data_IF_591515034895
#
_entry.id   IF_591515034895
#
_cell.length_a   1.000
_cell.length_b   1.000
_cell.length_c   1.000
_cell.angle_alpha   90.00
_cell.angle_beta   90.00
_cell.angle_gamma   90.00
#
_symmetry.space_group_name_H-M   'P 1'
#
loop_
_entity.id
_entity.type
_entity.pdbx_description
1 polymer ?
#
# COMPACT_ATOMS: atom_id res chain seq x y z
N UNK A 1 -27.01 14.54 3.01
CA UNK A 1 -26.43 14.05 1.93
C UNK A 1 -26.58 14.05 0.90
N UNK A 2 -26.18 15.41 -0.11
CA UNK A 2 -25.13 15.29 -0.85
C UNK A 2 -25.79 14.78 -2.08
N UNK A 3 -26.53 15.24 -3.59
CA UNK A 3 -26.76 14.68 -4.43
C UNK A 3 -25.65 13.31 -4.42
N UNK A 4 -25.72 12.61 -4.94
CA UNK A 4 -25.25 11.29 -4.79
C UNK A 4 -24.44 11.46 -6.41
N UNK A 5 -22.99 11.49 -6.33
CA UNK A 5 -22.18 11.22 -7.75
C UNK A 5 -23.29 10.57 -9.27
N UNK A 6 -23.23 11.68 -9.83
CA UNK A 6 -24.19 11.01 -11.29
C UNK A 6 -23.59 9.86 -11.65
N UNK A 7 -24.40 8.63 -11.92
CA UNK A 7 -23.49 7.49 -12.31
C UNK A 7 -23.03 7.30 -13.53
N UNK A 8 -22.78 8.13 -14.51
CA UNK A 8 -21.72 8.50 -15.66
C UNK A 8 -20.52 8.75 -15.42
N UNK A 9 -20.29 9.40 -14.03
CA UNK A 9 -19.23 9.61 -13.36
C UNK A 9 -18.65 8.92 -12.46
N UNK A 10 -19.42 7.74 -12.07
CA UNK A 10 -18.88 6.61 -11.07
C UNK A 10 -18.44 5.87 -12.44
N UNK A 11 -18.89 5.75 -13.50
CA UNK A 11 -18.60 4.51 -14.86
C UNK A 11 -17.07 5.35 -15.07
N UNK A 12 -17.07 6.47 -14.92
CA UNK A 12 -15.96 7.29 -15.89
C UNK A 12 -14.58 6.97 -14.97
N UNK A 13 -15.00 6.88 -13.33
CA UNK A 13 -14.02 7.04 -11.93
C UNK A 13 -13.81 5.01 -12.48
N UNK A 14 -14.27 4.24 -12.86
CA UNK A 14 -14.11 2.97 -12.73
C UNK A 14 -13.78 2.79 -13.73
N UNK A 15 -13.49 3.48 -15.19
CA UNK A 15 -12.81 2.87 -16.32
C UNK A 15 -11.38 3.49 -16.09
N UNK A 16 -10.98 4.57 -15.63
CA UNK A 16 -10.29 5.17 -15.46
C UNK A 16 -9.05 4.25 -14.20
N UNK A 17 -9.59 3.68 -12.74
CA UNK A 17 -9.18 3.04 -12.32
C UNK A 17 -8.76 1.66 -12.39
N UNK A 18 -9.56 1.18 -13.35
CA UNK A 18 -9.35 -0.02 -14.69
C UNK A 18 -7.76 -0.07 -14.92
N UNK A 19 -8.26 0.89 -16.04
CA UNK A 19 -6.78 1.39 -16.74
C UNK A 19 -5.46 1.93 -16.03
N UNK A 20 -5.39 2.25 -15.04
CA UNK A 20 -4.13 2.33 -14.13
C UNK A 20 -3.68 1.25 -13.23
N UNK A 21 -4.72 0.44 -12.88
CA UNK A 21 -4.35 -0.91 -12.60
C UNK A 21 -3.91 -1.88 -13.20
N UNK A 22 -4.31 -1.74 -14.66
CA UNK A 22 -3.72 -2.87 -15.62
C UNK A 22 -2.56 -2.56 -15.95
N UNK A 23 -2.27 -1.10 -16.18
CA UNK A 23 -1.00 -0.33 -16.44
C UNK A 23 0.06 -0.76 -15.15
N UNK A 24 -0.55 -0.83 -13.97
CA UNK A 24 0.54 -0.78 -12.77
C UNK A 24 0.92 -2.43 -12.55
N UNK A 25 -0.45 -3.10 -13.12
CA UNK A 25 0.54 -4.59 -13.33
C UNK A 25 1.17 -5.11 -13.97
N UNK A 26 0.88 -4.68 -15.28
CA UNK A 26 2.07 -4.55 -16.55
C UNK A 26 3.49 -4.44 -16.04
N UNK A 27 3.89 -3.18 -15.39
CA UNK A 27 4.69 -2.77 -14.79
C UNK A 27 4.97 -3.57 -13.62
N UNK A 28 4.87 -3.82 -12.65
CA UNK A 28 5.40 -4.74 -11.69
C UNK A 28 4.94 -6.47 -12.18
N UNK A 29 5.20 -6.51 -13.13
CA UNK A 29 5.70 -8.26 -14.08
C UNK A 29 6.09 -7.41 -14.70
N UNK A 30 7.58 -6.69 -14.88
CA UNK A 30 8.87 -5.95 -15.59
C UNK A 30 10.16 -5.98 -14.26
N UNK A 31 10.36 -6.94 -14.37
CA UNK A 31 11.39 -6.79 -13.73
C UNK A 31 12.64 -5.82 -13.46
N UNK A 32 12.16 -4.85 -14.69
CA UNK A 32 12.99 -3.67 -14.89
C UNK A 32 12.69 -1.98 -14.80
N UNK A 33 11.39 -2.33 -14.26
CA UNK A 33 10.89 -1.39 -14.04
C UNK A 33 11.26 -0.57 -13.32
N UNK A 34 11.23 -1.23 -11.95
CA UNK A 34 11.47 -0.69 -10.86
C UNK A 34 13.18 -0.80 -10.34
N UNK A 35 13.61 -0.89 -11.62
CA UNK A 35 15.38 -0.96 -11.03
C UNK A 35 15.78 0.31 -10.54
N UNK A 36 17.02 -0.23 -9.85
CA UNK A 36 17.17 0.64 -8.62
C UNK A 36 18.85 1.32 -9.29
N UNK A 37 18.98 2.58 -10.06
CA UNK A 37 20.41 2.97 -10.62
C UNK A 37 21.12 3.16 -9.55
N UNK A 38 22.45 2.80 -9.50
CA UNK A 38 23.77 3.18 -8.87
C UNK A 38 23.92 4.51 -8.89
N UNK A 39 24.50 4.46 -7.81
CA UNK A 39 24.28 5.87 -6.96
C UNK A 39 23.29 6.31 -6.79
N UNK A 40 22.30 6.15 -6.90
CA UNK A 40 20.62 6.61 -6.45
C UNK A 40 20.50 6.68 -4.62
N UNK A 41 19.62 7.59 -4.14
CA UNK A 41 19.51 7.73 -2.80
C UNK A 41 19.05 5.96 -2.44
N UNK A 42 18.17 5.42 -3.59
CA UNK A 42 17.86 4.22 -2.76
C UNK A 42 18.67 2.75 -2.81
N UNK A 43 19.74 3.29 -3.44
CA UNK A 43 20.77 2.13 -4.04
C UNK A 43 21.85 2.51 -2.44
N UNK A 44 21.95 3.98 -1.90
CA UNK A 44 22.48 4.16 -0.92
C UNK A 44 21.68 3.33 0.47
N UNK A 45 20.28 3.33 0.54
CA UNK A 45 20.03 2.41 1.40
C UNK A 45 19.78 1.28 1.69
N UNK A 46 19.57 0.40 0.28
CA UNK A 46 19.65 -0.88 -0.07
C UNK A 46 21.40 -1.53 0.83
N UNK A 47 22.49 -0.89 0.33
CA UNK A 47 23.66 -1.22 0.87
C UNK A 47 23.66 -0.73 2.20
N UNK A 48 23.34 -0.13 2.83
CA UNK A 48 22.85 0.49 4.86
C UNK A 48 22.36 -0.88 5.15
N UNK A 49 21.47 -1.20 4.86
CA UNK A 49 20.29 -2.25 4.98
C UNK A 49 20.63 -3.78 5.07
N UNK A 50 21.59 -3.97 3.82
CA UNK A 50 22.25 -5.21 3.49
C UNK A 50 22.10 -6.59 4.87
N UNK A 51 21.36 -7.51 4.52
CA UNK A 51 20.66 -8.07 3.52
C UNK A 51 19.34 -7.69 3.10
N UNK A 52 19.07 -6.65 3.84
CA UNK A 52 17.32 -6.16 4.13
C UNK A 52 17.06 -5.09 3.15
N UNK A 53 17.06 -5.44 2.14
CA UNK A 53 17.54 -4.04 0.86
C UNK A 53 16.06 -2.98 1.34
N UNK A 54 15.80 -1.61 1.14
CA UNK A 54 14.79 -1.30 1.45
C UNK A 54 13.96 -1.22 0.05
N UNK A 55 14.71 -1.48 -0.95
CA UNK A 55 14.02 -1.01 -2.16
C UNK A 55 12.84 -2.62 -2.77
N UNK A 56 13.60 -3.80 -2.35
CA UNK A 56 13.03 -5.21 -2.33
C UNK A 56 11.70 -4.75 -1.73
N UNK A 57 11.96 -4.74 -0.40
CA UNK A 57 10.66 -4.69 0.54
C UNK A 57 9.58 -4.13 0.40
N UNK A 58 9.79 -2.57 -0.75
CA UNK A 58 9.18 -1.91 -1.26
C UNK A 58 8.19 -2.20 -2.18
N UNK A 59 9.33 -2.81 -3.31
CA UNK A 59 8.74 -3.41 -4.62
C UNK A 59 7.57 -4.65 -3.86
N UNK A 60 8.05 -5.54 -3.00
CA UNK A 60 6.93 -6.53 -2.16
C UNK A 60 5.74 -5.98 -2.30
N UNK A 61 5.72 -4.91 -1.47
CA UNK A 61 4.74 -4.32 -0.93
C UNK A 61 3.94 -3.41 -1.77
N UNK A 62 4.51 -3.68 -3.28
CA UNK A 62 4.01 -2.69 -4.65
C UNK A 62 3.50 -3.80 -5.23
N UNK A 63 3.88 -5.00 -5.05
CA UNK A 63 3.40 -5.92 -6.03
C UNK A 63 1.89 -6.95 -5.24
N UNK A 64 2.28 -6.70 -4.22
CA UNK A 64 1.22 -7.57 -3.36
C UNK A 64 0.10 -6.13 -3.36
N UNK A 65 0.13 -5.21 -3.41
CA UNK A 65 -0.82 -4.31 -2.96
C UNK A 65 -1.72 -3.76 -4.80
N UNK A 66 -0.92 -4.13 -5.76
CA UNK A 66 -0.90 -4.06 -6.98
C UNK A 66 -2.33 -5.34 -7.63
N UNK A 67 -1.62 -6.48 -6.65
CA UNK A 67 -2.31 -7.37 -6.82
C UNK A 67 -3.15 -7.52 -6.52
N UNK A 68 -3.32 -7.02 -5.47
CA UNK A 68 -5.26 -7.07 -4.54
C UNK A 68 -6.10 -6.31 -5.19
N UNK A 69 -5.10 -5.13 -5.98
CA UNK A 69 -6.50 -4.16 -6.59
C UNK A 69 -6.70 -4.65 -7.53
N UNK A 70 -6.08 -5.56 -8.51
CA UNK A 70 -5.79 -6.01 -9.73
C UNK A 70 -6.87 -7.11 -9.76
N UNK A 71 -6.96 -8.04 -8.92
CA UNK A 71 -8.23 -9.30 -7.91
C UNK A 71 -9.64 -8.32 -8.14
N UNK A 72 -9.22 -7.23 -7.40
CA UNK A 72 -10.65 -6.95 -7.07
C UNK A 72 -11.23 -6.09 -8.21
N UNK A 73 -10.40 -5.51 -9.07
CA UNK A 73 -11.11 -4.65 -10.25
C UNK A 73 -11.04 -6.19 -10.85
N UNK A 74 -10.97 -6.90 -11.10
CA UNK A 74 -11.47 -8.57 -11.94
C UNK A 74 -12.63 -8.56 -11.97
N UNK A 75 -12.85 -9.12 -10.04
CA UNK A 75 -14.77 -9.40 -9.99
C UNK A 75 -15.19 -8.54 -9.65
N UNK A 76 -15.09 -7.24 -10.20
CA UNK A 76 -15.89 -6.23 -9.75
C UNK A 76 -16.25 -5.58 -11.87
N UNK A 77 -15.20 -5.29 -12.47
CA UNK A 77 -15.71 -5.24 -13.43
C UNK A 77 -15.69 -6.12 -14.72
N UNK A 78 -14.34 -7.00 -14.53
CA UNK A 78 -14.65 -7.82 -16.34
C UNK A 78 -15.26 -9.08 -15.47
N UNK A 79 -15.78 -9.50 -14.10
CA UNK A 79 -16.91 -11.07 -13.93
C UNK A 79 -17.78 -10.08 -13.44
N UNK A 80 -17.78 -8.93 -13.36
CA UNK A 80 -19.31 -8.55 -12.86
C UNK A 80 -20.15 -8.83 -11.87
N UNK A 81 -18.98 -9.25 -10.86
CA UNK A 81 -19.43 -9.99 -9.60
C UNK A 81 -19.10 -8.97 -8.29
N UNK A 82 -19.93 -8.53 -7.50
CA UNK A 82 -19.52 -7.94 -6.37
C UNK A 82 -20.16 -8.77 -5.51
N UNK A 83 -19.11 -9.27 -4.49
CA UNK A 83 -19.30 -9.99 -2.91
C UNK A 83 -19.37 -8.49 -2.05
N UNK A 84 -20.19 -8.63 -0.91
CA UNK A 84 -20.45 -7.60 -0.09
C UNK A 84 -19.89 -7.45 0.86
N UNK A 85 -18.35 -8.38 1.11
CA UNK A 85 -17.54 -7.62 1.98
C UNK A 85 -15.90 -8.10 1.37
N UNK A 86 -15.92 -9.35 0.09
CA UNK A 86 -14.44 -9.35 -0.32
C UNK A 86 -13.75 -8.72 -0.92
N UNK A 87 -14.35 -8.04 -1.57
CA UNK A 87 -13.93 -6.62 -2.58
C UNK A 87 -12.83 -5.48 -1.18
N UNK A 88 -13.49 -5.87 -0.60
CA UNK A 88 -13.10 -4.55 0.25
C UNK A 88 -12.37 -4.91 1.37
N UNK A 89 -12.45 -6.35 1.65
CA UNK A 89 -10.90 -7.07 2.01
C UNK A 89 -9.67 -6.92 1.34
N UNK A 90 -9.85 -7.07 0.01
CA UNK A 90 -8.96 -7.29 -1.01
C UNK A 90 -7.93 -5.79 -1.05
N UNK A 91 -9.22 -4.28 -1.46
CA UNK A 91 -8.91 -2.92 -0.67
C UNK A 91 -8.54 -2.65 0.45
N UNK A 92 -8.34 -3.38 1.89
CA UNK A 92 -8.09 -3.39 3.04
C UNK A 92 -6.42 -3.65 2.64
N UNK A 93 -6.41 -4.83 2.13
CA UNK A 93 -5.19 -5.70 1.92
C UNK A 93 -3.78 -4.60 1.26
N UNK A 94 -4.33 -3.70 0.10
CA UNK A 94 -3.29 -2.69 -0.35
C UNK A 94 -3.54 -1.79 0.18
N UNK A 95 -4.65 -0.91 0.67
CA UNK A 95 -4.21 0.12 1.23
C UNK A 95 -3.11 -0.22 2.22
N UNK A 96 -3.19 -1.52 2.89
CA UNK A 96 -2.22 -1.51 4.52
C UNK A 96 -0.83 -1.57 3.78
N UNK A 97 -0.58 -2.70 2.71
CA UNK A 97 1.17 -3.12 1.93
C UNK A 97 1.53 -1.61 1.57
N UNK A 98 0.66 -0.81 0.76
CA UNK A 98 0.70 -0.05 0.01
C UNK A 98 1.38 1.12 1.01
N UNK A 99 0.52 1.59 2.27
CA UNK A 99 1.31 2.42 3.09
C UNK A 99 2.11 2.01 4.12
N UNK A 100 2.38 0.52 4.23
CA UNK A 100 3.45 0.14 4.90
C UNK A 100 4.78 0.86 4.08
N UNK A 101 4.53 0.54 2.52
CA UNK A 101 5.95 0.50 1.54
C UNK A 101 6.02 2.37 1.67
N UNK A 102 5.26 2.90 1.54
CA UNK A 102 5.02 4.33 2.22
C UNK A 102 5.64 4.86 3.08
N UNK A 103 4.96 4.40 4.17
CA UNK A 103 5.96 4.71 5.10
C UNK A 103 7.98 4.09 5.73
N UNK A 104 7.84 3.22 5.03
CA UNK A 104 9.77 2.58 4.60
C UNK A 104 10.28 4.07 4.00
N UNK A 105 9.72 4.48 2.94
CA UNK A 105 9.73 4.97 2.19
C UNK A 105 9.94 6.52 2.09
N UNK A 106 8.72 7.23 2.43
CA UNK A 106 8.67 8.52 2.72
C UNK A 106 9.86 9.70 3.55
N UNK A 107 10.33 8.69 4.44
CA UNK A 107 11.64 9.90 5.31
C UNK A 107 12.58 10.28 4.75
N UNK A 108 12.65 11.50 4.63
CA UNK A 108 14.04 11.93 3.53
C UNK A 108 14.87 11.70 4.12
N UNK A 109 15.29 11.07 5.59
CA UNK A 109 16.75 10.28 6.23
C UNK A 109 16.64 9.16 6.41
N UNK A 110 17.53 8.78 5.28
CA UNK A 110 18.21 7.47 5.47
C UNK A 110 17.66 6.44 6.68
N UNK A 111 18.69 7.03 7.76
CA UNK A 111 18.47 6.17 9.21
C UNK A 111 17.01 6.06 9.22
N UNK A 112 16.35 6.73 8.94
CA UNK A 112 14.98 6.17 9.36
C UNK A 112 14.56 5.47 8.59
N UNK A 113 14.42 5.58 7.18
CA UNK A 113 13.97 4.64 6.17
C UNK A 113 14.78 3.25 5.92
N UNK A 114 15.89 2.78 6.44
CA UNK A 114 17.11 1.72 7.36
C UNK A 114 15.89 1.19 7.97
N UNK A 115 15.86 1.78 9.71
CA UNK A 115 15.31 1.40 10.55
C UNK A 115 13.96 1.12 10.08
N UNK A 116 12.80 1.44 9.19
CA UNK A 116 11.29 1.23 9.21
C UNK A 116 11.54 0.05 8.53
N UNK A 117 12.45 -0.26 7.39
CA UNK A 117 12.75 -1.64 6.53
C UNK A 117 12.70 -2.43 7.86
N UNK A 118 14.15 -2.33 8.37
CA UNK A 118 14.38 -3.55 9.64
C UNK A 118 13.37 -3.77 10.52
N UNK A 119 12.23 -3.04 10.72
CA UNK A 119 11.24 -3.26 11.58
C UNK A 119 10.08 -3.80 10.94
N UNK A 120 9.95 -3.83 9.72
CA UNK A 120 9.07 -4.30 9.02
C UNK A 120 9.75 -5.67 8.37
N UNK A 121 11.14 -6.30 8.49
CA UNK A 121 11.44 -7.35 8.71
C UNK A 121 11.39 -8.30 10.07
N UNK A 122 11.38 -7.30 11.14
CA UNK A 122 11.48 -7.71 12.48
C UNK A 122 9.83 -8.27 12.40
N UNK A 123 8.70 -7.60 12.47
CA UNK A 123 7.45 -7.64 12.31
C UNK A 123 7.24 -9.26 10.98
N UNK A 124 7.86 -9.53 10.38
CA UNK A 124 7.85 -10.85 9.05
C UNK A 124 8.40 -12.00 10.25
N UNK A 125 9.42 -11.60 10.50
CA UNK A 125 10.16 -12.76 11.46
C UNK A 125 9.06 -13.03 12.50
N UNK A 126 8.06 -12.34 13.44
CA UNK A 126 7.50 -12.25 14.69
C UNK A 126 6.41 -13.21 13.70
N UNK A 127 5.56 -12.63 12.49
CA UNK A 127 4.70 -13.30 12.01
C UNK A 127 5.28 -14.78 11.64
N UNK A 128 5.89 -14.56 11.23
CA UNK A 128 6.53 -16.50 10.39
C UNK A 128 6.68 -17.03 11.85
N UNK A 129 7.46 -16.84 13.14
CA UNK A 129 8.17 -17.48 13.60
C UNK A 129 6.88 -18.87 14.11
N UNK A 130 5.50 -18.83 14.59
CA UNK A 130 4.50 -19.17 15.11
C UNK A 130 3.85 -19.85 13.96
N UNK A 131 4.05 -19.51 12.79
CA UNK A 131 3.24 -20.68 11.75
C UNK A 131 4.54 -21.36 11.02
N UNK A 132 5.76 -21.57 11.72
CA UNK A 132 6.44 -22.47 11.17
C UNK A 132 6.82 -23.23 12.50
N UNK A 133 6.91 -22.83 13.44
CA UNK A 133 7.15 -23.34 14.67
C UNK A 133 5.92 -24.86 14.63
N UNK A 134 4.76 -24.45 14.34
CA UNK A 134 3.58 -25.56 13.97
C UNK A 134 4.20 -26.49 13.18
N UNK A 135 5.02 -26.49 12.51
CA UNK A 135 5.48 -27.44 11.44
C UNK A 135 6.96 -27.85 12.11
N UNK A 136 7.53 -27.86 13.24
CA UNK A 136 8.43 -27.87 13.51
C UNK A 136 10.04 -26.97 12.82
N UNK A 137 9.45 -26.01 11.68
CA UNK A 137 10.21 -25.62 10.53
C UNK A 137 11.08 -24.20 11.50
N UNK A 138 10.73 -24.02 12.41
CA UNK A 138 11.15 -22.82 13.10
C UNK A 138 11.50 -23.11 15.14
N UNK A 139 12.76 -22.66 15.58
CA UNK A 139 12.92 -23.19 16.64
C UNK A 139 13.19 -21.52 17.33
N UNK A 140 13.05 -21.58 18.65
CA UNK A 140 13.43 -19.82 19.30
C UNK A 140 15.25 -19.97 19.17
N UNK A 141 16.03 -20.56 18.72
CA UNK A 141 17.15 -20.46 18.19
C UNK A 141 17.42 -20.13 17.10
N UNK A 142 16.35 -20.35 16.36
CA UNK A 142 16.55 -19.69 14.82
C UNK A 142 16.03 -18.10 14.73
N UNK A 143 14.63 -18.04 15.62
CA UNK A 143 14.12 -16.63 16.01
C UNK A 143 15.39 -15.54 16.33
N UNK A 144 16.07 -16.13 17.28
CA UNK A 144 16.74 -15.40 18.14
C UNK A 144 18.26 -14.73 17.29
N UNK A 145 18.48 -16.06 16.52
CA UNK A 145 19.19 -15.28 15.62
C UNK A 145 19.30 -14.47 14.28
N UNK A 146 17.65 -14.43 14.19
CA UNK A 146 17.12 -13.23 12.87
C UNK A 146 17.44 -11.80 13.53
N UNK A 147 16.65 -12.21 14.89
CA UNK A 147 16.75 -10.89 15.43
C UNK A 147 17.97 -9.98 16.03
N UNK A 148 19.04 -11.04 16.18
CA UNK A 148 20.58 -10.59 16.74
C UNK A 148 21.24 -10.05 15.13
N UNK A 149 20.48 -10.36 14.26
CA UNK A 149 21.17 -9.55 12.72
C UNK A 149 20.23 -8.48 12.06
N UNK A 150 19.22 -8.39 12.94
CA UNK A 150 18.82 -6.96 12.50
C UNK A 150 19.30 -5.87 13.54
N UNK A 151 19.09 -6.38 15.23
CA UNK A 151 20.37 -5.63 15.64
C UNK A 151 22.00 -5.19 15.00
N UNK A 152 22.61 -6.03 14.79
CA UNK A 152 23.79 -5.99 13.97
C UNK A 152 23.84 -5.20 12.89
N UNK A 153 22.88 -5.04 12.06
CA UNK A 153 22.46 -4.51 10.68
C UNK A 153 22.08 -2.37 11.66
N UNK A 154 21.24 -2.45 12.27
CA UNK A 154 21.00 -1.21 13.08
C UNK A 154 22.09 -0.87 13.51
N UNK A 155 22.79 -1.33 14.68
CA UNK A 155 24.32 -0.86 14.74
C UNK A 155 24.72 0.03 13.67
N UNK A 156 25.50 -1.03 12.80
CA UNK A 156 26.19 -0.60 11.94
C UNK A 156 25.30 0.36 10.74
N UNK A 157 24.55 1.28 10.96
CA UNK A 157 23.62 1.80 10.43
C UNK A 157 23.64 3.26 11.11
N UNK A 158 23.78 3.31 12.35
CA UNK A 158 23.98 4.12 13.50
C UNK A 158 22.09 4.62 13.85
N UNK A 159 21.31 2.74 13.40
CA UNK A 159 20.29 3.44 14.15
C UNK A 159 19.74 3.23 15.75
N UNK A 160 19.33 4.19 16.36
CA UNK A 160 19.06 4.68 17.53
C UNK A 160 17.94 3.83 17.87
N UNK A 161 16.81 3.83 16.96
CA UNK A 161 15.62 2.92 17.46
C UNK A 161 15.59 1.60 17.46
N UNK A 162 14.57 0.69 18.88
CA UNK A 162 14.57 -0.66 18.76
C UNK A 162 14.07 -0.65 17.51
N UNK A 163 14.62 -1.62 16.56
CA UNK A 163 13.77 -2.29 15.40
C UNK A 163 13.32 -3.87 15.69
N UNK A 164 13.33 -4.12 17.00
CA UNK A 164 13.18 -5.49 17.59
C UNK A 164 11.49 -5.66 17.46
N UNK A 165 11.17 -4.53 18.28
CA UNK A 165 9.31 -4.47 18.26
C UNK A 165 8.96 -4.47 17.20
N UNK A 166 9.22 -4.36 15.72
CA UNK A 166 8.51 -4.65 14.45
C UNK A 166 7.50 -2.56 14.19
N UNK A 167 6.80 -3.04 13.34
CA UNK A 167 5.86 -2.03 13.37
C UNK A 167 4.22 -2.71 13.38
N UNK A 168 3.19 -1.49 13.29
CA UNK A 168 2.04 -1.54 13.45
C UNK A 168 1.71 -1.07 12.25
N UNK A 169 0.16 -2.09 11.62
CA UNK A 169 -0.07 -1.62 10.30
C UNK A 169 -0.78 -0.16 10.43
N UNK A 170 -1.58 0.24 11.36
CA UNK A 170 -2.32 1.49 11.99
C UNK A 170 -1.29 2.44 12.06
N UNK A 171 0.28 2.12 12.43
CA UNK A 171 1.24 3.05 12.22
C UNK A 171 1.71 3.84 10.75
N UNK A 172 1.74 2.75 10.05
CA UNK A 172 2.24 2.65 8.42
C UNK A 172 0.68 3.64 7.95
N UNK A 173 -0.62 3.11 7.90
CA UNK A 173 -1.40 3.61 7.67
C UNK A 173 -1.97 5.04 7.65
N UNK A 174 -2.13 5.39 9.50
CA UNK A 174 -1.76 7.13 10.32
C UNK A 174 -0.59 7.87 9.52
N UNK A 175 0.22 7.05 9.24
CA UNK A 175 1.30 7.82 8.56
C UNK A 175 1.33 8.27 7.42
N UNK A 176 0.86 7.49 6.58
CA UNK A 176 0.22 7.39 5.25
C UNK A 176 -0.80 9.02 4.87
N UNK A 177 -1.66 8.27 6.03
CA UNK A 177 -2.47 9.39 5.95
C UNK A 177 -2.21 11.10 5.93
N UNK A 178 -1.73 11.39 6.53
CA UNK A 178 -1.05 12.41 7.30
C UNK A 178 0.19 12.98 6.01
N UNK A 179 0.68 12.04 5.85
CA UNK A 179 2.09 12.19 4.47
C UNK A 179 2.25 12.45 3.61
N UNK A 180 1.09 11.59 2.55
CA UNK A 180 0.65 11.39 1.31
C UNK A 180 0.20 12.68 0.37
N UNK A 181 0.66 13.08 -0.21
CA UNK A 181 0.25 14.62 -1.06
C UNK A 181 -1.19 14.19 -1.51
N UNK A 182 -1.75 13.21 -2.30
CA UNK A 182 -2.83 12.79 -2.42
C UNK A 182 -4.21 12.22 -1.87
N UNK A 183 -3.19 10.85 -1.25
CA UNK A 183 -4.25 9.82 -0.79
C UNK A 183 -4.50 10.18 1.00
N UNK A 184 -5.37 9.50 1.19
CA UNK A 184 -6.26 10.07 2.77
C UNK A 184 -6.68 8.32 3.24
N UNK A 185 -5.98 7.29 3.38
CA UNK A 185 -6.17 5.97 3.26
C UNK A 185 -6.88 5.68 4.72
N UNK A 186 -6.77 6.63 5.74
CA UNK A 186 -7.29 6.22 7.12
C UNK A 186 -8.35 5.40 7.62
N UNK A 187 -9.38 6.35 6.72
CA UNK A 187 -10.75 5.99 7.19
C UNK A 187 -11.12 4.82 6.18
N UNK A 188 -10.91 4.50 4.85
CA UNK A 188 -11.08 4.25 3.53
C UNK A 188 -10.53 2.34 4.46
N UNK A 189 -8.97 2.30 4.63
CA UNK A 189 -8.77 0.93 6.05
C UNK A 189 -9.85 0.36 6.64
N UNK A 190 -10.25 1.89 7.98
CA UNK A 190 -10.69 1.10 8.70
C UNK A 190 -12.29 1.03 8.43
N UNK A 191 -12.90 1.34 7.30
CA UNK A 191 -14.10 0.71 6.58
C UNK A 191 -14.29 -0.75 6.15
N UNK A 192 -13.07 -0.69 5.49
CA UNK A 192 -12.33 -2.04 4.92
C UNK A 192 -12.19 -2.87 5.96
N UNK A 193 -11.58 -2.92 7.07
CA UNK A 193 -11.34 -3.99 7.70
C UNK A 193 -12.57 -3.71 9.05
N UNK A 194 -13.88 -2.98 8.81
CA UNK A 194 -15.02 -3.31 9.35
C UNK A 194 -15.95 -4.26 8.38
N UNK A 195 -15.66 -4.27 7.53
CA UNK A 195 -15.90 -4.74 6.24
C UNK A 195 -15.36 -7.08 6.15
N UNK A 196 -13.98 -6.36 6.26
CA UNK A 196 -13.26 -7.72 6.66
C UNK A 196 -13.46 -8.84 7.95
N UNK A 197 -13.64 -7.93 9.09
CA UNK A 197 -14.43 -8.77 10.60
C UNK A 197 -16.12 -8.67 10.54
N UNK A 198 -16.65 -8.99 9.53
CA UNK A 198 -17.73 -8.54 10.06
C UNK A 198 -18.83 -7.91 10.83
N UNK A 199 -17.88 -5.98 11.35
CA UNK A 199 -18.26 -5.73 12.21
C UNK A 199 -19.82 -4.84 11.58
N UNK A 200 -20.52 -5.21 12.67
CA UNK A 200 -21.96 -4.61 12.11
C UNK A 200 -22.24 -2.68 12.02
N UNK A 201 -21.38 -2.20 12.41
CA UNK A 201 -21.23 -0.38 12.14
C UNK A 201 -21.20 -0.07 10.76
N UNK A 202 -20.35 -1.22 10.55
CA UNK A 202 -19.93 -0.40 8.39
C UNK A 202 -21.24 -0.82 7.81
N UNK A 203 -21.26 -2.10 7.98
CA UNK A 203 -23.45 -2.48 7.20
C UNK A 203 -23.87 -1.89 7.32
N UNK A 204 -24.19 -1.11 8.90
CA UNK A 204 -24.92 -0.23 9.13
C UNK A 204 -25.22 1.21 8.64
N UNK A 205 -23.71 2.04 8.65
CA UNK A 205 -23.05 3.06 8.27
C UNK A 205 -23.20 3.42 6.56
N UNK A 206 -23.05 2.42 5.94
CA UNK A 206 -23.60 2.53 4.36
C UNK A 206 -24.48 1.38 4.14
N UNK A 207 -25.60 1.44 4.51
CA UNK A 207 -26.59 0.77 4.23
C UNK A 207 -27.68 2.15 3.78
N UNK A 208 -28.08 1.75 2.63
CA UNK A 208 -29.59 2.56 2.27
C UNK A 208 -30.67 2.23 3.14
N UNK A 209 -31.73 3.16 3.69
CA UNK A 209 -32.86 3.31 4.63
C UNK A 209 -33.88 1.80 3.78
N UNK A 210 -34.08 1.33 2.81
CA UNK A 210 -34.53 -0.09 2.73
C UNK A 210 -33.83 -1.06 2.81
N UNK A 211 -32.61 -0.95 2.93
CA UNK A 211 -31.73 -2.40 4.03
C UNK A 211 -31.93 -2.44 5.39
N UNK A 212 -32.94 -1.93 5.67
CA UNK A 212 -33.54 -2.65 7.02
C UNK A 212 -35.16 -2.68 7.47
N UNK A 213 -35.16 -3.98 8.11
CA UNK A 213 -36.56 -4.05 8.21
C UNK A 213 -36.57 -4.31 9.82
N UNK A 214 -37.57 -3.65 10.68
CA UNK A 214 -37.69 -4.20 11.67
C UNK A 214 -38.24 -5.57 11.83
N UNK A 215 -38.08 -5.95 13.35
CA UNK A 215 -38.49 -7.45 13.60
C UNK A 215 -39.31 -7.37 14.32
N UNK A 216 -40.10 -8.30 15.03
CA UNK A 216 -41.30 -8.11 16.34
C UNK A 216 -40.48 -8.12 17.32
N UNK A 217 -39.05 -8.22 17.55
CA UNK A 217 -38.26 -8.20 18.75
C UNK A 217 -37.69 -6.58 19.02
N UNK A 218 -37.97 -5.99 20.09
CA UNK A 218 -37.47 -4.65 20.12
C UNK A 218 -36.17 -4.62 20.13
N UNK A 219 -35.40 -3.74 19.42
CA UNK A 219 -34.23 -3.46 18.81
C UNK A 219 -33.68 -4.37 18.03
N UNK A 220 -33.85 -5.30 17.66
CA UNK A 220 -33.85 -6.38 16.62
C UNK A 220 -34.00 -5.72 15.27
N UNK A 221 -32.57 -5.44 14.31
CA UNK A 221 -33.27 -5.21 13.14
C UNK A 221 -32.74 -6.38 11.83
N UNK A 222 -33.52 -7.07 10.97
CA UNK A 222 -32.94 -7.36 9.62
C UNK A 222 -32.60 -7.20 8.64
N UNK A 223 -31.02 -6.93 8.52
CA UNK A 223 -30.60 -6.29 7.69
C UNK A 223 -30.72 -6.92 6.28
N UNK A 224 -30.63 -6.10 5.14
CA UNK A 224 -30.88 -7.07 3.52
C UNK A 224 -29.33 -6.16 2.99
N UNK A 225 -28.02 -6.60 3.85
CA UNK A 225 -26.34 -6.22 2.92
C UNK A 225 -26.70 -6.95 1.42
N UNK A 226 -26.77 -5.46 0.72
CA UNK A 226 -26.62 -5.59 -0.94
C UNK A 226 -24.88 -5.11 -1.13
N UNK A 227 -24.46 -5.31 -2.21
CA UNK A 227 -23.19 -4.83 -2.89
C UNK A 227 -23.62 -3.86 -3.66
N UNK A 228 -22.97 -2.49 -3.57
CA UNK A 228 -23.05 -1.39 -3.89
C UNK A 228 -21.52 -0.91 -4.49
N UNK A 229 -21.04 -0.82 -5.99
CA UNK A 229 -19.81 -0.30 -6.51
C UNK A 229 -19.90 0.96 -6.06
N UNK A 230 -20.40 2.02 -5.75
CA UNK A 230 -20.43 2.81 -5.92
C UNK A 230 -19.69 3.33 -4.20
N UNK A 231 -20.09 1.89 -3.12
CA UNK A 231 -19.41 2.56 -1.40
C UNK A 231 -18.04 1.70 -1.61
N UNK A 232 -17.97 1.02 -2.74
CA UNK A 232 -16.61 0.06 -3.17
C UNK A 232 -15.35 1.40 -3.55
N UNK A 233 -15.90 1.98 -4.44
CA UNK A 233 -15.40 3.26 -4.97
C UNK A 233 -14.39 4.31 -4.27
N UNK A 234 -15.12 4.60 -3.43
CA UNK A 234 -14.10 5.47 -2.49
C UNK A 234 -12.53 4.95 -2.05
N UNK A 235 -12.73 3.96 -1.36
CA UNK A 235 -11.77 3.36 -0.57
C UNK A 235 -10.38 2.68 -1.69
N UNK A 236 -11.06 2.59 -3.09
CA UNK A 236 -10.13 1.70 -3.78
C UNK A 236 -9.70 2.99 -4.85
N UNK A 237 -10.31 4.15 -4.80
CA UNK A 237 -9.32 5.60 -5.13
C UNK A 237 -8.78 5.61 -4.22
N UNK A 238 -8.76 5.52 -3.09
CA UNK A 238 -7.53 6.19 -1.77
C UNK A 238 -6.26 4.93 -1.99
N UNK A 239 -6.81 3.93 -2.70
CA UNK A 239 -5.66 2.95 -2.38
C UNK A 239 -4.81 3.21 -3.77
N UNK A 240 -5.69 3.35 -4.76
CA UNK A 240 -5.14 3.72 -6.29
C UNK A 240 -4.12 5.01 -6.25
N UNK A 241 -4.95 6.31 -5.31
CA UNK A 241 -3.78 7.34 -5.29
C UNK A 241 -2.19 7.21 -4.19
N UNK A 242 -2.67 6.40 -3.47
CA UNK A 242 -1.33 6.00 -2.65
C UNK A 242 -0.55 4.93 -3.46
N UNK A 243 -0.69 4.22 -4.27
CA UNK A 243 -0.24 3.52 -5.14
C UNK A 243 0.47 4.20 -6.27
N UNK A 244 -0.08 5.50 -6.99
CA UNK A 244 0.87 6.17 -7.76
C UNK A 244 1.75 7.15 -6.35
N UNK A 245 1.17 8.00 -5.39
CA UNK A 245 2.02 8.64 -4.50
C UNK A 245 3.67 8.10 -4.12
N UNK A 246 3.00 6.44 -3.99
CA UNK A 246 4.21 5.61 -3.68
C UNK A 246 5.38 5.22 -4.82
N UNK A 247 5.06 4.83 -6.00
CA UNK A 247 5.13 4.99 -7.09
C UNK A 247 6.20 5.90 -7.72
N UNK A 248 5.70 7.18 -7.71
CA UNK A 248 6.57 8.81 -8.20
C UNK A 248 7.61 8.87 -6.58
N UNK A 249 7.77 8.41 -5.51
CA UNK A 249 8.12 8.03 -4.13
C UNK A 249 9.44 7.40 -4.67
N UNK A 250 9.07 5.86 -5.32
CA UNK A 250 10.53 4.94 -5.94
C UNK A 250 11.16 5.84 -6.43
N UNK A 251 10.35 6.08 -7.58
CA UNK A 251 10.80 7.09 -9.16
C UNK A 251 11.98 7.92 -8.79
N UNK A 252 11.33 8.85 -7.94
CA UNK A 252 12.71 10.03 -7.66
C UNK A 252 13.73 9.51 -6.34
N UNK A 253 13.62 8.40 -5.75
CA UNK A 253 14.71 7.86 -5.01
C UNK A 253 15.69 6.97 -6.15
N UNK A 254 14.87 5.95 -6.94
CA UNK A 254 15.57 4.47 -7.61
C UNK A 254 16.43 5.70 -8.60
N UNK A 255 16.27 6.81 -9.05
CA UNK A 255 17.55 7.42 -9.75
C UNK A 255 18.40 7.46 -9.76
N UNK A 256 19.44 8.36 -10.09
CA UNK A 256 20.57 9.20 -9.62
C UNK A 256 20.35 9.91 -10.30
N UNK A 257 20.66 11.24 -8.85
CA UNK A 257 20.24 12.83 -9.00
C UNK A 257 20.78 13.13 -10.39
N UNK A 258 22.05 12.89 -10.25
CA UNK A 258 23.23 13.89 -11.36
C UNK A 258 22.66 13.54 -13.06
N UNK A 259 22.05 11.73 -13.03
CA UNK A 259 21.32 11.55 -14.47
C UNK A 259 19.92 12.71 -14.45
N UNK A 260 19.37 12.67 -13.06
CA UNK A 260 18.03 13.40 -13.77
C UNK A 260 18.67 14.57 -14.20
N UNK A 261 19.60 15.28 -13.44
CA UNK A 261 20.00 16.97 -13.93
C UNK A 261 20.64 16.82 -15.11
N UNK A 262 21.39 15.89 -15.61
CA UNK A 262 21.81 16.02 -17.14
C UNK A 262 20.68 16.54 -18.14
N UNK A 263 19.33 15.03 -17.93
CA UNK A 263 18.46 15.04 -18.45
C UNK A 263 17.33 16.13 -18.84
N UNK A 264 17.52 16.83 -17.54
CA UNK A 264 16.75 18.13 -17.41
C UNK A 264 17.35 19.44 -18.30
N UNK A 265 19.00 19.54 -18.04
CA UNK A 265 19.02 20.31 -18.70
C UNK A 265 19.34 20.14 -20.30
N UNK A 266 19.53 18.76 -20.78
CA UNK A 266 19.44 18.43 -21.85
C UNK A 266 17.84 18.74 -22.42
N UNK A 267 16.87 18.12 -22.16
CA UNK A 267 15.47 19.30 -22.47
C UNK A 267 15.54 20.59 -22.20
N UNK A 268 15.99 21.22 -21.30
CA UNK A 268 16.10 22.40 -21.95
C UNK A 268 16.48 23.13 -22.65
N UNK A 269 17.85 22.93 -23.24
CA UNK A 269 18.47 22.95 -24.36
C UNK A 269 18.38 22.77 -25.45
N UNK A 270 16.98 21.41 -25.87
CA UNK A 270 16.17 21.02 -26.59
C UNK A 270 15.34 21.85 -26.95
N UNK A 271 14.71 22.22 -25.64
CA UNK A 271 13.59 23.38 -25.71
C UNK A 271 13.88 24.79 -26.82
N UNK A 272 15.16 25.38 -25.90
CA UNK A 272 15.53 26.92 -26.24
C UNK A 272 16.12 26.36 -27.94
N UNK A 273 16.58 25.35 -28.43
CA UNK A 273 16.92 25.33 -29.84
C UNK A 273 15.38 25.31 -30.51
N UNK A 274 14.41 24.25 -30.27
CA UNK A 274 12.93 24.33 -30.71
C UNK A 274 12.43 25.64 -30.91
N UNK A 275 12.63 26.49 -30.00
CA UNK A 275 11.80 27.76 -29.45
C UNK A 275 12.78 29.18 -30.34
N UNK A 276 13.76 29.30 -30.63
CA UNK A 276 14.02 30.24 -31.39
C UNK A 276 14.42 29.26 -33.26
N UNK A 277 13.71 30.40 -33.90
CA UNK A 277 14.40 30.08 -35.66
C UNK A 277 15.63 30.79 -35.86
#
# INVERSE_FOLDING_TARGET
MGDGLDQEKIDALWATFAADVDRMMERVNDPMDFAVSPGSPLAGDDRASDPYQVSHAVQMCIVAGVDHLHAMKSLLLDLNMLHSAAPFTMVRGALEVLSSAFWILHPAKRTVRVERVLRWHAKNFHDQHPALESLGLSDAATKKAKYARLRSIAGRGAVQADVTGGYRSTEAVTYADANAPTSKPLLSWQMCSGYAHGRPWVYLGMADEDMFQETDEPGVLKARVTSDPGKLLYPSLHAQWLMKDLVDLVERRGKNPFEQMEQAAADRARWLRLSFP
#
